data_IF_389753771227
#
_entry.id   IF_389753771227
#
_cell.length_a   1.000
_cell.length_b   1.000
_cell.length_c   1.000
_cell.angle_alpha   90.00
_cell.angle_beta   90.00
_cell.angle_gamma   90.00
#
_symmetry.space_group_name_H-M   'P 1'
#
loop_
_entity.id
_entity.type
_entity.pdbx_description
1 polymer ?
#
# COMPACT_ATOMS: atom_id res chain seq x y z
N UNK A 1 10.91 17.48 6.34
CA UNK A 1 9.65 17.70 5.38
C UNK A 1 8.42 17.45 5.80
N UNK A 2 7.23 18.61 5.91
CA UNK A 2 6.16 18.27 6.82
C UNK A 2 5.35 17.74 5.37
N UNK A 3 4.68 16.66 5.95
CA UNK A 3 4.25 16.15 4.11
C UNK A 3 2.56 16.12 5.22
N UNK A 4 1.19 16.64 4.45
CA UNK A 4 0.04 17.03 4.73
C UNK A 4 -0.55 15.64 3.91
N UNK A 5 -1.42 14.80 4.75
CA UNK A 5 -2.34 13.81 3.45
C UNK A 5 -3.63 14.57 3.78
N UNK A 6 -3.96 14.54 2.55
CA UNK A 6 -5.18 15.20 2.42
C UNK A 6 -6.49 13.82 1.39
N UNK A 7 -7.32 13.64 1.82
CA UNK A 7 -8.48 13.13 0.99
C UNK A 7 -9.43 13.82 0.69
N UNK A 8 -10.17 13.95 -0.60
CA UNK A 8 -11.09 14.49 -1.27
C UNK A 8 -12.32 13.97 -1.62
N UNK A 9 -13.32 13.79 -1.36
CA UNK A 9 -14.50 13.18 -1.85
C UNK A 9 -14.56 13.80 -3.22
N UNK A 10 -15.05 12.95 -4.19
CA UNK A 10 -15.50 13.55 -5.40
C UNK A 10 -16.42 12.75 -5.98
N UNK A 11 -17.35 12.67 -5.38
CA UNK A 11 -18.90 11.42 -5.91
C UNK A 11 -19.50 12.02 -6.86
N UNK A 12 -19.23 13.55 -7.01
CA UNK A 12 -20.02 13.65 -7.80
C UNK A 12 -19.55 15.31 -9.11
N UNK A 13 -18.09 14.39 -9.01
CA UNK A 13 -17.08 15.09 -9.79
C UNK A 13 -16.89 16.50 -9.90
N UNK A 14 -17.43 16.77 -8.43
CA UNK A 14 -16.70 18.06 -7.96
C UNK A 14 -15.77 17.81 -6.83
N UNK A 15 -14.58 18.19 -6.74
CA UNK A 15 -13.65 18.29 -5.95
C UNK A 15 -13.94 19.38 -4.64
N UNK A 16 -14.50 18.41 -3.98
CA UNK A 16 -14.89 19.63 -2.74
C UNK A 16 -13.86 20.77 -2.13
N UNK A 17 -13.95 21.67 -2.35
CA UNK A 17 -12.86 22.80 -2.11
C UNK A 17 -11.88 22.73 -0.56
N UNK A 18 -12.52 21.60 0.19
CA UNK A 18 -11.50 21.42 1.30
C UNK A 18 -11.32 20.05 1.46
N UNK A 19 -10.68 19.51 1.55
CA UNK A 19 -10.26 17.97 2.20
C UNK A 19 -10.86 17.31 2.90
N UNK A 20 -11.50 16.30 2.18
CA UNK A 20 -12.22 15.36 3.59
C UNK A 20 -11.66 15.01 4.68
N UNK A 21 -10.14 14.66 4.74
CA UNK A 21 -9.36 14.30 5.89
C UNK A 21 -8.03 15.37 5.43
N UNK A 22 -7.50 15.89 6.64
CA UNK A 22 -6.13 16.33 7.08
C UNK A 22 -5.62 15.91 7.49
N UNK A 23 -3.98 15.25 7.61
CA UNK A 23 -3.72 14.62 8.60
C UNK A 23 -2.28 15.14 8.76
N UNK A 24 -1.85 15.81 9.83
CA UNK A 24 -0.67 17.16 9.79
C UNK A 24 0.31 15.87 10.87
N UNK A 25 1.16 15.49 9.71
CA UNK A 25 2.01 14.70 10.42
C UNK A 25 3.47 14.90 10.32
N UNK A 26 3.68 16.52 11.00
CA UNK A 26 4.72 16.75 11.39
C UNK A 26 6.21 15.60 11.46
N UNK A 27 6.65 15.71 10.62
CA UNK A 27 8.09 14.60 10.92
C UNK A 27 7.98 12.95 10.65
N UNK A 28 6.74 12.60 10.18
CA UNK A 28 5.98 11.13 10.14
C UNK A 28 6.49 10.92 8.32
N UNK A 29 6.55 11.91 7.29
CA UNK A 29 6.72 11.40 6.08
C UNK A 29 5.66 10.73 5.51
N UNK A 30 5.07 10.62 5.31
CA UNK A 30 3.55 9.79 4.76
C UNK A 30 4.07 9.16 3.69
N UNK A 31 3.52 7.94 3.31
CA UNK A 31 4.28 7.25 1.93
C UNK A 31 3.19 6.65 0.95
N UNK A 32 2.21 6.32 1.96
CA UNK A 32 0.71 5.52 1.11
C UNK A 32 0.05 5.34 1.94
N UNK A 33 -1.46 5.36 1.19
CA UNK A 33 -2.62 5.12 1.67
C UNK A 33 -3.52 4.01 1.28
N UNK A 34 -4.07 3.61 2.11
CA UNK A 34 -5.34 2.68 1.26
C UNK A 34 -6.38 3.12 1.84
N UNK A 35 -7.14 2.62 1.61
CA UNK A 35 -8.97 2.98 2.10
C UNK A 35 -9.38 1.20 2.19
N UNK A 36 -10.35 1.18 3.35
CA UNK A 36 -11.21 0.08 3.29
C UNK A 36 -12.64 0.89 3.39
N UNK A 37 -13.08 1.39 2.33
CA UNK A 37 -14.60 2.16 2.47
C UNK A 37 -15.98 1.31 3.03
N UNK A 38 -16.00 -0.39 3.23
CA UNK A 38 -17.07 -1.12 3.36
C UNK A 38 -16.78 -0.17 5.42
N UNK A 39 -15.60 -0.26 5.92
CA UNK A 39 -15.45 -0.16 7.59
C UNK A 39 -14.96 0.82 7.40
N UNK A 40 -14.90 1.78 6.76
CA UNK A 40 -14.34 3.20 6.91
C UNK A 40 -13.21 3.69 7.27
N UNK A 41 -12.34 2.93 7.41
CA UNK A 41 -11.36 3.32 7.64
C UNK A 41 -9.77 3.61 6.53
N UNK A 42 -8.90 4.37 6.98
CA UNK A 42 -7.58 4.44 6.21
C UNK A 42 -6.35 3.77 6.93
N UNK A 43 -5.45 3.21 6.05
CA UNK A 43 -4.63 3.08 6.41
C UNK A 43 -3.66 4.13 6.06
N UNK A 44 -2.18 4.85 6.73
CA UNK A 44 -1.40 5.50 6.79
C UNK A 44 0.12 4.79 6.12
N UNK A 45 1.14 4.91 5.68
CA UNK A 45 2.48 4.81 5.99
C UNK A 45 3.45 5.70 6.54
N UNK A 46 3.94 5.77 7.74
CA UNK A 46 4.41 6.91 7.98
C UNK A 46 5.84 6.50 7.93
N UNK A 47 6.74 6.53 7.01
CA UNK A 47 8.04 6.23 6.71
C UNK A 47 8.89 6.75 7.87
N UNK A 48 9.28 7.60 8.77
CA UNK A 48 9.76 8.49 9.69
C UNK A 48 9.29 8.13 10.89
N UNK A 49 7.93 7.41 11.43
CA UNK A 49 7.49 7.63 12.36
C UNK A 49 7.38 5.99 12.33
N UNK A 50 8.25 5.08 11.72
CA UNK A 50 8.33 3.70 11.56
C UNK A 50 7.13 3.28 11.83
N UNK A 51 5.88 3.24 10.86
CA UNK A 51 4.34 3.35 11.98
C UNK A 51 3.36 2.82 10.43
N UNK A 52 2.37 1.88 10.55
CA UNK A 52 1.42 2.22 9.79
C UNK A 52 0.30 2.44 10.73
N UNK A 53 -0.32 3.39 10.93
CA UNK A 53 -1.59 3.66 11.44
C UNK A 53 -2.51 3.57 11.07
N UNK A 54 -3.99 2.98 11.12
CA UNK A 54 -5.20 2.97 11.21
C UNK A 54 -6.31 4.19 11.50
N UNK A 55 -6.72 4.66 10.87
CA UNK A 55 -7.60 5.74 11.13
C UNK A 55 -8.76 5.59 10.91
N UNK A 56 -9.97 5.91 11.81
CA UNK A 56 -11.32 6.27 10.90
C UNK A 56 -11.51 7.14 10.19
N UNK A 57 -12.72 6.89 9.26
CA UNK A 57 -12.99 7.76 8.14
C UNK A 57 -14.24 8.57 8.78
N UNK A 58 -14.76 7.87 10.18
CA UNK A 58 -15.42 8.80 10.56
C UNK A 58 -14.76 10.37 10.90
N UNK A 59 -15.73 11.61 10.52
CA UNK A 59 -15.17 12.51 10.86
C UNK A 59 -16.05 13.57 12.08
N UNK A 60 -15.17 14.87 12.74
CA UNK A 60 -15.94 15.72 13.40
C UNK A 60 -16.26 16.60 12.47
N UNK A 61 -17.33 17.26 12.65
CA UNK A 61 -17.89 18.14 11.15
C UNK A 61 -16.88 19.56 11.10
N UNK A 62 -16.55 19.81 12.77
CA UNK A 62 -16.41 21.14 13.16
C UNK A 62 -14.87 21.27 12.92
N UNK A 63 -14.31 20.14 12.72
CA UNK A 63 -12.75 19.87 12.51
C UNK A 63 -11.85 19.51 11.59
N UNK A 64 -12.85 18.59 10.29
CA UNK A 64 -13.01 17.85 9.37
C UNK A 64 -11.71 17.06 9.67
N UNK A 65 -11.45 16.21 10.81
CA UNK A 65 -10.21 15.67 10.65
C UNK A 65 -11.05 14.17 11.10
N UNK A 66 -10.70 13.23 11.03
CA UNK A 66 -10.83 11.92 11.48
C UNK A 66 -11.03 11.97 12.65
N UNK A 67 -11.98 11.25 13.52
CA UNK A 67 -12.73 11.07 15.18
C UNK A 67 -11.79 10.37 16.14
N UNK A 68 -11.02 9.54 15.20
CA UNK A 68 -10.06 8.84 16.61
C UNK A 68 -9.26 7.79 15.42
N UNK A 69 -7.93 7.27 15.74
CA UNK A 69 -6.64 6.85 15.47
C UNK A 69 -7.19 5.17 16.27
N UNK A 70 -7.27 4.41 15.19
CA UNK A 70 -7.75 3.02 15.62
C UNK A 70 -6.66 2.46 16.30
N UNK A 71 -5.47 2.25 15.71
CA UNK A 71 -4.38 1.51 16.02
C UNK A 71 -3.14 2.19 15.37
N UNK A 72 -1.96 1.33 15.92
CA UNK A 72 -0.55 1.78 14.71
C UNK A 72 0.30 0.13 15.29
N UNK A 73 0.77 0.39 13.92
CA UNK A 73 1.93 -1.31 13.59
C UNK A 73 3.01 -0.39 13.57
N UNK A 74 4.11 -1.04 14.32
CA UNK A 74 5.48 -0.81 13.88
C UNK A 74 5.59 -1.86 12.63
N UNK A 75 6.51 -0.89 11.95
CA UNK A 75 7.07 -1.01 10.23
C UNK A 75 8.02 -0.40 10.14
N UNK A 76 9.17 -1.05 9.58
CA UNK A 76 11.01 0.07 9.73
C UNK A 76 10.44 0.53 8.31
N UNK A 77 10.72 1.76 8.25
CA UNK A 77 10.47 2.91 7.08
C UNK A 77 9.35 1.91 6.08
N UNK A 78 8.28 2.37 6.56
CA UNK A 78 7.47 1.81 5.63
C UNK A 78 7.22 3.05 4.35
N UNK A 79 6.83 2.47 3.12
CA UNK A 79 7.01 3.47 2.02
C UNK A 79 5.64 3.12 1.22
N UNK A 80 4.97 2.08 1.64
CA UNK A 80 3.58 2.04 0.54
C UNK A 80 2.60 0.85 1.34
N UNK A 81 0.85 1.23 1.11
CA UNK A 81 0.57 -0.08 1.61
C UNK A 81 -0.69 0.00 0.33
N UNK A 82 -1.24 -1.51 0.50
CA UNK A 82 -2.18 -1.89 -0.30
C UNK A 82 -3.39 -2.84 0.98
N UNK A 83 -4.28 -2.52 0.63
CA UNK A 83 -5.68 -3.50 1.39
C UNK A 83 -6.44 -4.42 0.76
N UNK A 84 -6.32 -5.61 0.49
CA UNK A 84 -7.43 -6.33 0.18
C UNK A 84 -8.49 -6.24 1.62
N UNK A 85 -10.01 -5.80 1.18
CA UNK A 85 -11.09 -6.03 1.49
C UNK A 85 -12.00 -7.16 1.19
N UNK A 86 -11.31 -7.91 0.48
CA UNK A 86 -12.31 -9.33 0.03
C UNK A 86 -11.47 -10.16 1.49
N UNK A 87 -10.34 -10.23 1.62
CA UNK A 87 -9.30 -11.65 2.36
C UNK A 87 -9.38 -10.39 3.63
N UNK A 88 -9.44 -9.29 4.18
CA UNK A 88 -9.31 -8.31 5.10
C UNK A 88 -7.69 -8.00 4.99
N UNK A 89 -6.93 -8.08 4.50
CA UNK A 89 -5.41 -8.37 4.39
C UNK A 89 -4.38 -7.03 4.10
N UNK A 90 -3.85 -6.69 4.79
CA UNK A 90 -3.53 -5.02 4.51
C UNK A 90 -1.70 -5.52 4.68
N UNK A 91 -1.11 -5.14 3.00
CA UNK A 91 0.36 -5.38 2.51
C UNK A 91 0.69 -4.08 2.78
N UNK A 92 2.20 -4.10 3.68
CA UNK A 92 3.07 -3.12 3.98
C UNK A 92 4.46 -3.78 2.94
N UNK A 93 4.79 -2.40 1.86
CA UNK A 93 6.42 -2.66 1.99
C UNK A 93 6.60 -1.69 2.92
N UNK A 94 8.21 -2.18 2.93
CA UNK A 94 9.29 -1.50 3.86
C UNK A 94 10.08 -1.59 3.25
N UNK A 95 10.70 0.06 2.73
CA UNK A 95 12.93 -0.08 2.84
C UNK A 95 13.94 -0.83 3.47
N UNK A 96 14.78 -1.48 2.94
CA UNK A 96 15.96 -1.43 3.91
C UNK A 96 16.50 0.15 4.85
N UNK A 97 17.24 -0.43 6.00
CA UNK A 97 18.29 0.57 6.24
C UNK A 97 19.34 -0.39 6.17
N UNK A 98 20.36 0.03 6.13
CA UNK A 98 21.58 -0.72 6.44
C UNK A 98 21.97 -1.65 6.92
N UNK A 99 21.23 -2.10 7.43
CA UNK A 99 21.13 -3.44 8.70
C UNK A 99 19.84 -4.52 8.42
N UNK A 100 18.82 -3.96 7.68
CA UNK A 100 17.84 -4.90 7.26
C UNK A 100 17.58 -4.99 5.23
N UNK A 101 16.57 -5.82 5.03
CA UNK A 101 16.31 -6.30 3.90
C UNK A 101 14.78 -5.63 3.23
N UNK A 102 14.84 -4.61 2.59
CA UNK A 102 13.20 -4.65 2.32
C UNK A 102 12.73 -5.94 2.27
N UNK A 103 11.05 -5.93 2.27
CA UNK A 103 10.36 -6.86 2.45
C UNK A 103 8.95 -6.02 2.64
N UNK A 104 8.08 -6.79 2.29
CA UNK A 104 6.41 -6.76 2.42
C UNK A 104 5.68 -7.54 3.45
N UNK A 105 5.34 -6.74 4.39
CA UNK A 105 4.81 -7.54 5.30
C UNK A 105 3.51 -7.95 5.05
N UNK A 106 2.70 -9.17 5.52
CA UNK A 106 1.19 -9.42 5.45
C UNK A 106 0.48 -8.93 6.87
N UNK A 107 -0.30 -8.65 7.07
CA UNK A 107 -1.07 -8.86 7.83
C UNK A 107 -2.32 -8.97 8.05
N UNK A 108 -3.34 -9.66 9.32
CA UNK A 108 -4.79 -9.88 8.81
C UNK A 108 -5.54 -8.48 9.67
N UNK A 109 -6.50 -8.32 9.60
CA UNK A 109 -7.20 -7.10 9.59
C UNK A 109 -8.45 -8.04 10.33
N UNK A 110 -8.37 -8.48 11.33
CA UNK A 110 -9.61 -9.37 12.08
C UNK A 110 -11.07 -8.23 12.51
N UNK A 111 -10.55 -7.32 13.08
CA UNK A 111 -10.86 -6.10 13.29
C UNK A 111 -10.51 -5.26 13.27
N UNK A 112 -11.55 -3.79 13.58
CA UNK A 112 -10.49 -2.51 13.35
C UNK A 112 -9.82 -1.47 14.66
N UNK A 113 -10.80 -2.55 15.91
CA UNK A 113 -10.06 -1.80 17.20
C UNK A 113 -9.45 -2.54 18.23
N UNK A 114 -8.25 -3.38 16.73
CA UNK A 114 -7.03 -3.97 17.71
C UNK A 114 -6.07 -4.39 16.88
N UNK A 115 -5.02 -4.14 17.36
CA UNK A 115 -3.68 -4.38 16.83
C UNK A 115 -3.64 -5.34 15.67
N UNK A 116 -3.36 -5.96 14.42
CA UNK A 116 -3.13 -6.63 13.72
C UNK A 116 -1.70 -7.39 14.10
N UNK A 117 -2.52 -8.77 13.30
CA UNK A 117 -1.13 -9.57 13.39
C UNK A 117 -0.45 -10.11 12.48
N UNK A 118 1.04 -9.94 12.28
CA UNK A 118 1.68 -10.47 11.18
C UNK A 118 1.41 -11.99 10.75
N UNK A 119 1.00 -11.93 9.62
CA UNK A 119 1.13 -13.12 8.92
C UNK A 119 2.24 -14.09 8.14
N UNK A 120 2.62 -12.76 7.34
CA UNK A 120 3.84 -13.35 6.81
C UNK A 120 4.64 -12.26 6.20
N UNK A 121 6.01 -12.37 5.79
CA UNK A 121 6.79 -11.59 5.69
C UNK A 121 7.47 -12.17 3.49
N UNK A 122 7.05 -11.04 2.89
CA UNK A 122 7.41 -11.45 1.58
C UNK A 122 8.94 -10.90 1.37
N UNK A 123 9.85 -11.53 1.15
CA UNK A 123 11.01 -11.84 0.32
C UNK A 123 11.22 -11.94 -0.74
N UNK A 124 12.48 -11.00 -1.34
CA UNK A 124 12.69 -11.78 -3.16
C UNK A 124 13.87 -12.91 -3.33
N UNK A 125 13.76 -13.39 -4.01
CA UNK A 125 15.12 -14.57 -3.63
C UNK A 125 16.17 -14.22 -3.46
N UNK A 126 16.56 -13.30 -4.19
CA UNK A 126 17.88 -12.76 -3.82
C UNK A 126 17.79 -11.02 -2.86
N UNK A 127 18.91 -10.67 -2.16
CA UNK A 127 19.17 -9.54 -1.00
C UNK A 127 18.78 -8.35 -1.67
N UNK A 128 18.97 -8.42 -2.97
CA UNK A 128 19.24 -7.48 -3.63
C UNK A 128 17.99 -6.25 -4.72
N UNK A 129 17.50 -8.01 -5.05
CA UNK A 129 16.17 -7.51 -5.70
C UNK A 129 15.31 -6.58 -5.43
N UNK A 130 14.80 -6.67 -3.96
CA UNK A 130 13.50 -5.72 -3.70
C UNK A 130 13.87 -4.98 -3.14
N UNK A 131 15.86 -3.78 -3.64
CA UNK A 131 16.24 -2.66 -2.77
C UNK A 131 15.36 -1.25 -3.01
N UNK A 132 15.36 -0.75 -1.71
CA UNK A 132 14.17 0.52 -2.32
C UNK A 132 13.25 0.11 -2.70
N UNK A 133 12.59 -0.25 -2.38
CA UNK A 133 10.77 -0.06 -2.64
C UNK A 133 10.14 1.34 -2.88
N UNK A 134 9.58 1.46 -3.73
CA UNK A 134 8.56 2.91 -3.54
C UNK A 134 7.16 2.61 -3.75
N UNK A 135 6.25 1.76 -4.39
CA UNK A 135 5.17 1.46 -4.43
C UNK A 135 4.88 0.11 -4.25
N UNK A 136 3.67 -0.28 -3.81
CA UNK A 136 2.84 -1.36 -4.11
C UNK A 136 1.44 -1.33 -4.18
N UNK A 137 1.12 -2.26 -5.11
CA UNK A 137 -0.14 -2.20 -5.34
C UNK A 137 -0.73 -3.49 -5.26
N UNK A 138 -2.24 -4.31 -5.08
CA UNK A 138 -2.64 -5.21 -5.03
C UNK A 138 -3.35 -5.22 -6.38
N UNK A 139 -3.56 -6.28 -7.22
CA UNK A 139 -4.22 -6.56 -8.65
C UNK A 139 -4.76 -7.97 -8.47
N UNK A 140 -5.96 -8.13 -8.74
CA UNK A 140 -6.60 -9.20 -8.99
C UNK A 140 -6.40 -9.62 -10.39
N UNK A 141 -6.26 -10.84 -10.69
CA UNK A 141 -6.14 -11.70 -11.98
C UNK A 141 -7.06 -12.00 -12.67
N UNK A 142 -7.54 -11.90 -13.66
CA UNK A 142 -8.49 -12.62 -14.48
C UNK A 142 -8.11 -13.94 -14.58
N UNK A 143 -9.17 -15.25 -14.97
CA UNK A 143 -8.88 -16.27 -14.77
C UNK A 143 -7.63 -16.64 -15.88
N UNK A 144 -7.61 -15.84 -16.88
CA UNK A 144 -6.57 -16.05 -17.80
C UNK A 144 -4.91 -15.79 -17.32
N UNK A 145 -5.24 -15.02 -16.63
CA UNK A 145 -3.87 -14.42 -16.44
C UNK A 145 -3.64 -15.09 -15.25
N UNK A 146 -3.70 -16.34 -13.90
CA UNK A 146 -3.75 -16.86 -13.06
C UNK A 146 -2.44 -17.68 -14.25
N UNK A 147 -2.93 -18.48 -14.96
CA UNK A 147 -2.28 -19.54 -15.99
C UNK A 147 -0.74 -18.54 -16.38
N UNK A 148 -0.63 -17.62 -16.50
CA UNK A 148 0.37 -16.69 -16.71
C UNK A 148 1.53 -16.28 -15.48
N UNK A 149 0.88 -15.95 -14.67
CA UNK A 149 1.77 -15.54 -13.25
C UNK A 149 1.46 -17.04 -12.22
N UNK A 150 0.64 -17.71 -12.31
CA UNK A 150 1.14 -18.97 -11.69
C UNK A 150 0.56 -18.54 -10.01
N UNK A 151 -0.17 -17.91 -10.12
CA UNK A 151 -1.19 -17.49 -8.60
C UNK A 151 -1.75 -17.79 -8.03
N UNK A 152 -2.21 -18.65 -7.06
CA UNK A 152 -2.93 -19.81 -6.04
C UNK A 152 -3.46 -18.73 -5.68
N UNK A 153 -5.16 -18.36 -6.43
CA UNK A 153 -5.89 -17.09 -5.21
C UNK A 153 -6.40 -15.93 -5.86
N UNK A 154 -5.59 -16.17 -7.64
CA UNK A 154 -6.58 -14.71 -8.69
C UNK A 154 -6.10 -13.19 -7.96
N UNK A 155 -4.99 -13.15 -6.87
CA UNK A 155 -4.37 -12.14 -6.60
C UNK A 155 -2.73 -11.85 -6.30
N UNK A 156 -2.12 -10.79 -6.84
CA UNK A 156 -0.81 -10.75 -6.63
C UNK A 156 -0.50 -9.56 -5.98
N UNK A 157 0.40 -9.06 -5.35
CA UNK A 157 1.10 -7.85 -4.62
C UNK A 157 2.23 -7.23 -5.90
N UNK A 158 1.81 -6.14 -6.26
CA UNK A 158 3.25 -5.53 -7.35
C UNK A 158 4.28 -4.71 -6.59
N UNK A 159 5.11 -4.73 -6.72
CA UNK A 159 5.96 -4.02 -5.52
C UNK A 159 7.21 -3.10 -6.65
N UNK A 160 7.24 -1.67 -6.53
CA UNK A 160 7.83 -0.96 -7.75
C UNK A 160 9.44 -0.72 -6.93
N UNK A 161 10.30 -1.87 -7.24
CA UNK A 161 11.53 -0.91 -6.89
C UNK A 161 12.33 -0.44 -7.75
N UNK A 162 12.99 1.02 -6.76
CA UNK A 162 13.53 2.40 -7.86
C UNK A 162 14.99 2.05 -7.92
N UNK A 163 15.85 1.10 -7.11
CA UNK A 163 17.21 0.90 -7.05
C UNK A 163 17.48 0.15 -8.47
N UNK A 164 16.35 -0.81 -8.58
CA UNK A 164 16.58 -1.77 -9.56
C UNK A 164 15.53 -1.63 -11.23
N UNK A 165 14.88 -0.56 -11.12
CA UNK A 165 14.21 -0.25 -12.06
C UNK A 165 13.35 -1.26 -12.63
N UNK A 166 12.46 -1.87 -11.18
CA UNK A 166 12.02 -3.33 -12.09
C UNK A 166 10.59 -3.59 -11.17
N UNK A 167 9.45 -4.35 -11.75
CA UNK A 167 8.24 -4.23 -10.83
C UNK A 167 8.33 -5.62 -10.54
N UNK A 168 8.10 -6.12 -9.07
CA UNK A 168 8.39 -7.43 -8.89
C UNK A 168 7.36 -8.06 -8.59
N UNK A 169 6.63 -9.06 -8.76
CA UNK A 169 5.29 -9.46 -8.27
C UNK A 169 5.55 -10.63 -7.12
N UNK A 170 4.73 -11.00 -6.11
CA UNK A 170 4.28 -11.98 -5.19
C UNK A 170 2.76 -12.13 -5.46
N UNK A 171 2.97 -13.44 -5.24
CA UNK A 171 1.69 -13.76 -4.63
C UNK A 171 0.72 -13.75 -3.28
N UNK A 172 -0.17 -12.96 -3.58
CA UNK A 172 -0.78 -12.44 -2.51
C UNK A 172 -1.30 -13.26 -1.22
N UNK A 173 -1.34 -14.31 -1.61
CA UNK A 173 -1.96 -15.60 -0.70
C UNK A 173 -0.75 -16.44 -0.32
N UNK A 174 -0.24 -17.14 -0.99
CA UNK A 174 1.44 -18.27 -0.31
C UNK A 174 2.40 -17.37 -0.22
N UNK A 175 2.62 -15.92 -0.46
CA UNK A 175 4.21 -15.09 -0.27
C UNK A 175 5.18 -15.44 -1.32
N UNK A 176 4.53 -16.14 -2.28
CA UNK A 176 6.09 -16.52 -3.09
C UNK A 176 5.82 -15.79 -3.80
N UNK A 177 7.63 -15.50 -4.44
CA UNK A 177 7.86 -14.61 -5.05
C UNK A 177 7.28 -15.40 -6.46
N UNK A 178 6.95 -14.27 -7.21
CA UNK A 178 6.51 -15.07 -8.91
C UNK A 178 7.23 -14.14 -9.69
N UNK A 179 8.68 -13.65 -9.26
CA UNK A 179 9.18 -13.02 -10.65
C UNK A 179 9.37 -11.19 -10.61
N UNK A 180 10.32 -10.81 -11.70
CA UNK A 180 10.05 -9.61 -12.38
C UNK A 180 8.88 -9.29 -13.67
N UNK A 181 7.82 -8.86 -13.23
CA UNK A 181 7.22 -8.56 -14.25
C UNK A 181 7.20 -7.12 -15.44
N UNK A 182 8.30 -6.81 -14.96
CA UNK A 182 8.52 -5.62 -15.67
C UNK A 182 10.23 -4.77 -15.37
N UNK A 183 11.01 -5.18 -16.44
CA UNK A 183 12.32 -4.64 -15.98
C UNK A 183 12.60 -3.28 -16.87
N UNK A 184 14.04 -3.06 -16.06
CA UNK A 184 14.33 -1.56 -16.90
C UNK A 184 13.93 -0.44 -16.82
N UNK A 185 12.87 -0.17 -16.03
CA UNK A 185 11.68 0.93 -16.16
C UNK A 185 12.64 2.33 -16.65
N UNK A 186 11.89 3.21 -17.66
CA UNK A 186 12.99 4.31 -17.85
C UNK A 186 13.30 5.29 -16.38
N UNK A 187 13.97 5.81 -16.50
CA UNK A 187 14.48 6.83 -15.48
C UNK A 187 13.31 7.37 -14.20
N UNK A 188 13.57 7.85 -13.05
CA UNK A 188 12.36 7.55 -12.20
C UNK A 188 11.30 6.58 -12.21
N UNK A 189 11.38 5.26 -11.86
CA UNK A 189 9.92 4.63 -11.48
C UNK A 189 8.77 5.04 -10.61
N UNK A 190 9.28 5.93 -9.58
CA UNK A 190 8.40 6.44 -9.14
C UNK A 190 7.24 7.44 -9.17
N UNK A 191 7.94 8.40 -10.84
CA UNK A 191 7.26 9.00 -11.35
C UNK A 191 6.02 7.84 -12.69
N UNK A 192 5.72 6.91 -12.26
CA UNK A 192 4.78 5.55 -12.77
C UNK A 192 3.74 6.03 -12.59
N UNK A 193 2.39 6.49 -12.95
CA UNK A 193 1.24 6.02 -12.59
C UNK A 193 0.28 5.40 -13.49
N UNK A 194 0.05 4.04 -12.51
CA UNK A 194 -0.45 3.02 -12.16
C UNK A 194 -1.71 3.18 -12.61
N UNK A 195 -2.58 3.32 -13.34
CA UNK A 195 -3.77 3.75 -13.56
C UNK A 195 -4.53 2.25 -13.90
N UNK A 196 -5.65 1.94 -12.51
CA UNK A 196 -6.58 1.05 -12.75
C UNK A 196 -6.93 0.70 -13.88
N UNK A 197 -7.32 -0.23 -14.74
CA UNK A 197 -7.78 -0.58 -15.72
C UNK A 197 -9.34 -1.10 -15.53
N UNK A 198 -9.74 -0.32 -14.63
CA UNK A 198 -11.29 -0.25 -14.82
C UNK A 198 -12.31 0.45 -15.92
N UNK A 199 -11.26 0.98 -16.33
CA UNK A 199 -11.21 1.87 -17.94
C UNK A 199 -10.72 0.84 -19.30
N UNK A 200 -11.41 -0.35 -19.08
CA UNK A 200 -11.09 -1.33 -20.25
C UNK A 200 -12.42 -0.52 -21.15
N UNK A 201 -12.65 0.48 -21.56
CA UNK A 201 -13.41 1.21 -22.96
C UNK A 201 -12.64 2.72 -23.02
N UNK A 202 -11.14 2.28 -23.46
CA UNK A 202 -10.96 3.61 -24.15
C UNK A 202 -9.45 3.21 -24.43
N UNK A 203 -8.85 2.55 -26.15
CA UNK A 203 -7.94 2.99 -26.36
C UNK A 203 -8.30 2.59 -27.61
#
# INVERSE_FOLDING_TARGET
>A
DTGDVSLHDSRDGKVLAYPYVTLSHKDASPRGIAVDEERRVMFLAERYAYKVSCWSLDFDDATKRPKEKLFEIDVDHPIGVTYDAKSRRLFVASDADDKEQANVRRFHIDRVDKAPKIEAVYKPHKDDELAHPTGIELVYLRRSDEEVFGGEGGAVVLVLGQKKRALYAFDALTTKYLGKVIEDFPDNPEDLLVLRNDLAEVL
#
